data_IF_602878323714
#
_entry.id   IF_602878323714
#
_cell.length_a   1.000
_cell.length_b   1.000
_cell.length_c   1.000
_cell.angle_alpha   90.00
_cell.angle_beta   90.00
_cell.angle_gamma   90.00
#
_symmetry.space_group_name_H-M   'P 1'
#
loop_
_entity.id
_entity.type
_entity.pdbx_description
1 polymer ?
#
# COMPACT_ATOMS: atom_id res chain seq x y z
N UNK A 1 27.90 22.05 20.52
CA UNK A 1 26.46 22.10 19.90
C UNK A 1 25.71 21.12 20.70
N UNK A 2 24.50 21.18 20.35
CA UNK A 2 23.18 20.10 21.13
C UNK A 2 22.66 19.27 19.84
N UNK A 3 22.63 18.50 19.63
CA UNK A 3 22.14 17.55 18.44
C UNK A 3 20.35 18.26 18.20
N UNK A 4 19.87 18.48 17.39
CA UNK A 4 18.44 19.06 17.17
C UNK A 4 17.81 17.69 17.57
N UNK A 5 16.51 18.12 18.41
CA UNK A 5 15.57 17.17 18.41
C UNK A 5 15.16 16.15 17.79
N UNK A 6 15.09 16.65 16.35
CA UNK A 6 14.83 16.18 15.11
C UNK A 6 15.85 15.31 14.71
N UNK A 7 16.97 15.71 14.72
CA UNK A 7 17.84 14.88 14.38
C UNK A 7 17.94 13.36 15.53
N UNK A 8 18.23 13.66 16.68
CA UNK A 8 18.49 12.31 17.65
C UNK A 8 17.12 11.62 17.21
N UNK A 9 15.66 11.72 17.32
CA UNK A 9 14.32 11.38 17.23
C UNK A 9 14.65 10.48 15.36
N UNK A 10 14.98 11.07 14.67
CA UNK A 10 15.29 10.20 13.41
C UNK A 10 16.38 9.21 12.94
N UNK A 11 17.58 9.73 14.17
CA UNK A 11 18.41 8.33 14.36
C UNK A 11 18.00 7.57 14.66
N UNK A 12 16.93 7.67 15.95
CA UNK A 12 15.72 6.03 16.25
C UNK A 12 15.54 5.84 15.54
N UNK A 13 14.30 6.47 14.96
CA UNK A 13 13.34 6.12 14.06
C UNK A 13 13.90 5.66 12.80
N UNK A 14 15.14 5.88 12.23
CA UNK A 14 15.77 4.91 10.62
C UNK A 14 16.30 4.10 11.17
N UNK A 15 16.70 3.53 12.10
CA UNK A 15 17.36 2.06 12.91
C UNK A 15 15.88 1.03 12.95
N UNK A 16 14.57 1.90 12.99
CA UNK A 16 13.39 0.94 12.74
C UNK A 16 12.95 0.85 11.48
N UNK A 17 12.94 1.91 11.16
CA UNK A 17 11.81 2.25 9.16
C UNK A 17 13.03 1.08 8.59
N UNK A 18 14.19 1.20 8.54
CA UNK A 18 15.17 0.09 7.52
C UNK A 18 14.97 -0.97 7.57
N UNK A 19 14.57 -1.46 8.99
CA UNK A 19 14.81 -2.49 9.20
C UNK A 19 13.59 -3.54 8.05
N UNK A 20 14.12 -4.61 7.13
CA UNK A 20 13.26 -5.67 6.62
C UNK A 20 11.52 -5.37 6.99
N UNK A 21 10.69 -5.29 6.82
CA UNK A 21 9.32 -5.06 6.44
C UNK A 21 8.45 -5.63 5.33
N UNK A 22 7.42 -6.34 5.95
CA UNK A 22 6.69 -7.04 4.62
C UNK A 22 5.40 -5.78 4.19
N UNK A 23 5.39 -4.53 5.09
CA UNK A 23 4.56 -3.87 4.78
C UNK A 23 4.67 -2.69 3.82
N UNK A 24 5.91 -2.19 4.09
CA UNK A 24 6.59 -0.96 3.67
C UNK A 24 8.34 -1.35 3.68
N UNK A 25 8.60 -0.61 2.48
CA UNK A 25 10.06 -0.16 2.28
C UNK A 25 10.48 0.88 2.80
N UNK A 26 11.51 1.24 3.02
CA UNK A 26 12.16 2.84 3.20
C UNK A 26 13.62 2.93 3.40
N UNK A 27 13.88 3.73 2.68
CA UNK A 27 14.97 4.45 2.50
C UNK A 27 15.66 5.67 2.26
N UNK A 28 16.63 5.98 3.25
CA UNK A 28 17.42 7.14 3.19
C UNK A 28 18.47 7.60 2.30
N UNK A 29 18.06 9.34 2.17
CA UNK A 29 19.23 9.50 1.00
C UNK A 29 20.88 9.58 2.30
N UNK A 30 21.82 9.06 2.10
CA UNK A 30 23.20 8.61 2.48
C UNK A 30 23.33 9.89 3.29
N UNK A 31 23.49 11.06 3.39
CA UNK A 31 23.72 12.10 3.64
C UNK A 31 22.71 13.03 4.14
N UNK A 32 21.47 12.36 4.09
CA UNK A 32 20.35 13.27 4.33
C UNK A 32 19.21 12.20 5.74
N UNK A 33 19.24 12.56 6.96
CA UNK A 33 18.19 12.17 7.92
C UNK A 33 16.53 12.36 7.91
N UNK A 34 16.13 13.83 7.40
CA UNK A 34 15.58 14.52 7.39
C UNK A 34 14.60 14.62 6.20
N UNK A 35 15.03 13.96 5.32
CA UNK A 35 14.06 13.10 4.18
C UNK A 35 14.53 12.15 3.47
N UNK A 36 13.42 11.16 3.20
CA UNK A 36 13.38 9.73 2.75
C UNK A 36 12.44 9.36 1.50
N UNK A 37 12.70 8.32 1.14
CA UNK A 37 11.04 8.08 0.24
C UNK A 37 10.90 6.59 0.96
N UNK A 38 9.47 6.08 0.83
CA UNK A 38 9.15 5.08 1.14
C UNK A 38 8.15 4.32 0.52
N UNK A 39 7.86 2.93 -0.05
CA UNK A 39 6.93 2.23 -0.64
C UNK A 39 6.47 2.05 0.19
N UNK A 40 4.85 1.65 0.32
CA UNK A 40 4.32 1.20 0.97
C UNK A 40 3.30 -0.07 0.35
N UNK A 41 3.31 -1.22 0.66
CA UNK A 41 2.59 -2.72 -0.16
C UNK A 41 1.22 -2.63 0.46
N UNK A 42 0.44 -2.67 -0.90
CA UNK A 42 -1.10 -2.64 -0.93
C UNK A 42 -1.28 -3.52 0.04
N UNK A 43 -2.43 -4.04 1.29
CA UNK A 43 -2.82 -5.38 1.99
C UNK A 43 -2.72 -6.24 0.86
N UNK A 44 -3.11 -7.19 1.50
CA UNK A 44 -3.40 -8.60 0.50
C UNK A 44 -4.90 -8.62 0.98
N UNK A 45 -5.73 -9.30 -0.37
CA UNK A 45 -7.33 -9.20 -0.34
C UNK A 45 -8.02 -8.01 -0.23
N UNK A 46 -7.32 -7.35 -1.03
CA UNK A 46 -8.01 -5.61 -0.87
C UNK A 46 -7.27 -5.22 -2.71
N UNK A 47 -8.03 -4.27 -3.30
CA UNK A 47 -7.31 -3.89 -4.81
C UNK A 47 -6.36 -3.27 -4.89
N UNK A 48 -5.76 -3.03 -3.64
CA UNK A 48 -4.45 -2.79 -3.69
C UNK A 48 -3.29 -3.51 -3.82
N UNK A 49 -3.62 -4.80 -3.70
CA UNK A 49 -2.71 -6.05 -3.06
C UNK A 49 -1.71 -6.00 -4.87
N UNK A 50 -0.44 -6.36 -4.20
CA UNK A 50 0.84 -6.21 -4.81
C UNK A 50 1.28 -5.20 -5.61
N UNK A 51 0.46 -4.30 -5.58
CA UNK A 51 0.57 -2.86 -5.99
C UNK A 51 1.31 -1.88 -4.58
N UNK A 52 2.35 -0.77 -4.88
CA UNK A 52 3.09 0.06 -4.12
C UNK A 52 2.34 1.60 -4.26
N UNK A 53 2.14 1.98 -2.53
CA UNK A 53 2.35 3.69 -2.37
C UNK A 53 3.77 4.02 -2.68
N UNK A 54 4.60 5.15 -3.27
CA UNK A 54 5.65 5.54 -3.30
C UNK A 54 4.93 6.90 -2.10
N UNK A 55 5.80 6.93 -1.06
CA UNK A 55 5.67 8.45 -0.28
C UNK A 55 7.06 8.66 -0.27
N UNK A 56 6.98 9.90 -0.31
CA UNK A 56 8.53 11.08 0.08
C UNK A 56 7.75 11.80 1.35
N UNK A 57 8.91 11.84 2.71
CA UNK A 57 8.78 12.09 3.58
C UNK A 57 9.90 13.41 4.29
N UNK A 58 9.57 14.27 4.30
CA UNK A 58 9.87 15.73 4.76
C UNK A 58 10.02 15.66 6.27
N UNK A 59 11.05 15.85 6.96
CA UNK A 59 11.05 16.24 8.43
C UNK A 59 11.69 17.43 8.71
N UNK A 60 10.27 17.73 9.80
CA UNK A 60 10.53 19.43 9.55
C UNK A 60 11.41 19.80 10.95
N UNK A 61 12.23 20.87 11.37
CA UNK A 61 13.75 20.80 12.27
C UNK A 61 12.91 20.66 13.87
N UNK A 62 11.49 21.27 13.94
CA UNK A 62 10.44 20.94 15.26
C UNK A 62 10.01 19.68 15.30
N UNK A 63 10.06 18.55 14.62
CA UNK A 63 10.31 17.27 14.55
C UNK A 63 10.31 16.53 15.78
N UNK A 64 9.38 15.88 16.60
CA UNK A 64 7.88 15.66 16.40
C UNK A 64 6.95 15.85 17.53
N UNK A 65 7.44 17.44 17.32
CA UNK A 65 6.19 18.43 17.81
C UNK A 65 5.20 19.29 16.55
N UNK A 66 5.30 19.22 15.21
CA UNK A 66 4.76 18.55 14.26
C UNK A 66 4.31 17.67 13.57
N UNK A 67 3.57 16.97 12.80
CA UNK A 67 3.93 15.98 12.19
C UNK A 67 4.48 16.22 10.54
N UNK A 68 5.49 15.06 9.94
CA UNK A 68 6.24 14.71 8.65
C UNK A 68 5.18 15.45 7.70
N UNK A 69 5.81 16.42 6.86
CA UNK A 69 5.27 16.38 5.29
C UNK A 69 5.22 15.38 4.80
N UNK A 70 4.47 14.61 3.93
CA UNK A 70 4.05 13.72 3.11
C UNK A 70 3.62 13.65 1.87
N UNK A 71 4.44 13.01 0.86
CA UNK A 71 4.13 13.95 -0.56
C UNK A 71 3.86 12.25 -1.06
N UNK A 72 2.62 12.13 -1.60
CA UNK A 72 2.14 11.13 -2.81
C UNK A 72 3.45 11.14 -3.95
N UNK A 73 4.07 10.03 -4.39
CA UNK A 73 4.47 10.33 -6.21
C UNK A 73 4.34 9.17 -6.90
N UNK A 74 3.28 9.91 -7.74
CA UNK A 74 2.81 9.13 -9.04
C UNK A 74 2.64 9.92 -10.10
N UNK A 75 2.67 9.20 -11.36
CA UNK A 75 2.57 9.48 -12.65
C UNK A 75 1.63 9.22 -13.84
N UNK A 76 0.48 9.08 -12.82
CA UNK A 76 -0.93 8.80 -13.65
C UNK A 76 -1.56 9.75 -14.28
N UNK A 77 -1.66 11.35 -13.81
CA UNK A 77 -2.47 12.01 -13.38
C UNK A 77 -4.53 11.43 -12.83
N UNK A 78 -4.35 10.66 -12.00
CA UNK A 78 -5.48 10.18 -12.18
C UNK A 78 -5.75 9.83 -10.37
N UNK A 79 -6.35 10.45 -9.83
CA UNK A 79 -7.16 9.88 -8.62
C UNK A 79 -7.15 8.66 -8.39
N UNK A 80 -6.91 7.58 -7.49
CA UNK A 80 -7.36 6.50 -7.13
C UNK A 80 -7.26 6.40 -5.93
N UNK A 81 -7.36 7.14 -5.10
CA UNK A 81 -8.08 7.13 -3.39
C UNK A 81 -8.23 8.27 -3.53
N UNK A 82 -9.42 8.51 -2.46
CA UNK A 82 -9.59 10.12 -2.03
C UNK A 82 -9.17 10.58 -1.37
N UNK A 83 -7.87 10.18 -0.53
CA UNK A 83 -7.35 10.83 0.49
C UNK A 83 -5.93 10.92 -0.57
N UNK A 84 -5.69 10.28 -1.65
CA UNK A 84 -4.25 10.10 -2.09
C UNK A 84 -4.35 11.42 -3.57
N UNK A 85 -4.29 12.42 -3.67
CA UNK A 85 -4.75 13.45 -4.66
C UNK A 85 -3.59 13.18 -5.33
N UNK A 86 -3.53 13.79 -6.97
CA UNK A 86 -3.12 13.80 -8.09
C UNK A 86 -1.96 14.44 -8.18
N UNK A 87 -2.05 15.85 -6.87
CA UNK A 87 -0.79 16.37 -7.03
C UNK A 87 -0.13 15.89 -6.15
N UNK A 88 -0.22 15.10 -5.62
CA UNK A 88 0.37 14.40 -4.54
C UNK A 88 -0.15 14.88 -3.10
N UNK A 89 -0.89 15.55 -2.84
CA UNK A 89 -1.64 15.48 -0.98
C UNK A 89 -1.89 14.06 -0.81
N UNK A 90 -1.80 13.84 0.53
CA UNK A 90 -1.99 13.16 1.22
C UNK A 90 -2.79 13.73 2.11
N UNK A 91 -4.31 13.27 2.59
CA UNK A 91 -5.35 13.80 3.18
C UNK A 91 -5.30 12.81 4.42
N UNK A 92 -4.81 13.19 5.87
CA UNK A 92 -5.08 12.71 7.00
C UNK A 92 -5.13 13.33 8.20
N UNK A 93 -5.66 12.80 9.15
CA UNK A 93 -6.15 14.44 10.34
C UNK A 93 -4.56 14.12 10.82
N UNK A 94 -3.32 13.34 11.28
CA UNK A 94 -2.64 12.63 11.75
C UNK A 94 -1.33 13.67 10.61
N UNK A 95 -1.58 14.03 9.77
CA UNK A 95 -1.23 14.96 9.45
C UNK A 95 -0.85 16.27 9.40
N UNK A 96 -2.30 16.86 9.60
CA UNK A 96 -2.99 18.44 9.63
C UNK A 96 -3.73 18.35 8.86
N UNK A 97 -3.80 17.11 7.23
CA UNK A 97 -4.50 18.14 5.95
C UNK A 97 -5.83 17.40 6.00
N UNK A 98 -6.82 16.60 6.68
CA UNK A 98 -7.74 16.38 7.37
C UNK A 98 -8.74 16.28 8.43
N UNK A 99 -9.97 16.31 8.74
CA UNK A 99 -10.39 16.19 9.35
C UNK A 99 -10.36 14.83 10.46
N UNK A 100 -10.10 14.92 12.03
CA UNK A 100 -10.20 13.50 12.74
C UNK A 100 -8.89 13.80 13.63
N UNK A 101 -8.67 12.94 14.46
CA UNK A 101 -7.40 12.84 15.92
C UNK A 101 -6.07 13.57 15.36
N UNK A 102 -5.93 14.78 15.56
CA UNK A 102 -4.68 15.52 14.91
C UNK A 102 -3.34 14.69 15.07
N UNK A 103 -2.20 14.96 14.81
CA UNK A 103 -0.42 14.28 15.22
C UNK A 103 -0.82 14.60 17.06
N UNK A 104 -0.05 13.74 17.74
CA UNK A 104 0.05 13.43 18.76
C UNK A 104 1.49 13.45 18.79
N UNK A 105 2.27 13.91 20.02
CA UNK A 105 4.18 13.82 19.89
C UNK A 105 4.37 12.58 20.16
N UNK A 106 3.31 11.73 20.69
CA UNK A 106 4.19 10.34 20.46
C UNK A 106 4.09 9.51 19.52
N UNK A 107 3.46 10.22 18.02
CA UNK A 107 3.31 9.27 17.49
C UNK A 107 5.06 9.07 16.22
N UNK A 108 4.97 9.05 15.26
CA UNK A 108 6.23 8.32 14.58
C UNK A 108 5.41 8.24 12.92
N UNK A 109 7.08 8.19 12.09
CA UNK A 109 6.62 8.26 10.45
C UNK A 109 6.34 6.88 10.56
N UNK A 110 6.37 5.71 11.07
CA UNK A 110 5.65 4.69 11.20
C UNK A 110 4.23 4.58 11.33
N UNK A 111 4.03 5.04 12.27
CA UNK A 111 2.79 5.46 11.78
C UNK A 111 2.08 5.99 11.21
N UNK A 112 2.60 6.55 10.65
CA UNK A 112 1.85 7.51 8.91
C UNK A 112 1.85 6.34 8.21
N UNK A 113 3.44 5.00 7.85
CA UNK A 113 3.22 4.19 6.77
C UNK A 113 2.06 3.51 6.72
N UNK A 114 1.39 3.18 8.69
CA UNK A 114 0.41 2.15 8.65
C UNK A 114 -0.50 2.65 8.41
N UNK A 115 -1.22 3.72 8.73
CA UNK A 115 -2.39 4.42 8.58
C UNK A 115 -2.70 4.74 7.19
N UNK A 116 -1.25 5.13 6.75
CA UNK A 116 -1.68 5.12 4.93
C UNK A 116 -2.28 3.72 4.37
N UNK A 117 -1.28 2.56 4.45
CA UNK A 117 -1.96 1.22 4.08
C UNK A 117 -2.77 0.96 4.70
N UNK A 118 -3.64 1.67 5.76
CA UNK A 118 -4.91 1.24 6.39
C UNK A 118 -6.01 1.12 5.74
N UNK A 119 -5.79 2.49 4.69
CA UNK A 119 -6.68 3.23 4.02
C UNK A 119 -7.03 2.35 2.67
N UNK A 120 -5.95 1.59 2.27
CA UNK A 120 -5.98 0.72 1.12
C UNK A 120 -6.85 -0.54 1.14
N UNK A 121 -8.23 -0.13 0.81
CA UNK A 121 -9.22 -1.34 0.75
C UNK A 121 -9.89 -1.49 -0.50
N UNK A 122 -11.26 -2.48 -0.14
CA UNK A 122 -11.99 -2.79 -1.03
C UNK A 122 -12.78 -1.66 -1.45
N UNK A 123 -13.30 -0.52 -1.19
CA UNK A 123 -14.54 0.28 -1.18
C UNK A 123 -14.19 1.73 -1.15
N UNK A 124 -13.40 2.21 -2.22
CA UNK A 124 -11.85 3.40 -1.35
C UNK A 124 -13.14 4.33 -1.68
N UNK A 125 -14.31 4.58 -2.75
CA UNK A 125 -14.98 5.44 -2.22
C UNK A 125 -15.69 6.35 -1.47
N UNK A 126 -15.65 4.94 -0.49
CA UNK A 126 -16.23 5.39 1.04
C UNK A 126 -15.49 6.25 2.08
N UNK A 127 -14.10 6.54 1.55
CA UNK A 127 -13.32 7.59 1.81
C UNK A 127 -13.70 9.04 1.57
N UNK A 128 -14.74 9.37 0.49
CA UNK A 128 -15.20 10.42 0.53
C UNK A 128 -16.17 10.71 1.67
N UNK A 129 -16.00 12.33 2.44
CA UNK A 129 -17.62 12.51 2.90
C UNK A 129 -18.77 11.97 2.39
N UNK A 130 -19.29 11.42 3.38
CA UNK A 130 -21.17 11.60 2.99
C UNK A 130 -21.39 10.66 1.39
N UNK A 131 -20.45 9.41 1.08
CA UNK A 131 -20.24 8.61 0.31
C UNK A 131 -20.13 7.43 0.38
N UNK A 132 -20.94 6.35 -0.51
CA UNK A 132 -21.79 5.09 -0.27
C UNK A 132 -19.88 4.47 -1.10
N UNK A 133 -20.32 3.35 -1.25
CA UNK A 133 -19.28 2.47 -2.43
C UNK A 133 -20.06 2.76 -3.88
N UNK A 134 -18.68 2.90 -4.55
CA UNK A 134 -18.68 3.17 -5.98
C UNK A 134 -17.75 1.53 -7.41
N UNK A 135 -18.91 0.92 -7.11
CA UNK A 135 -18.09 -0.44 -7.86
C UNK A 135 -17.43 -0.23 -9.06
N UNK A 136 -17.68 0.71 -9.76
CA UNK A 136 -17.23 1.10 -11.02
C UNK A 136 -15.85 1.92 -10.70
N UNK A 137 -15.51 2.81 -9.59
CA UNK A 137 -14.76 3.18 -9.32
C UNK A 137 -13.89 2.24 -8.62
N UNK A 138 -13.69 1.15 -8.52
CA UNK A 138 -13.21 0.05 -7.76
C UNK A 138 -12.75 -0.56 -8.44
N UNK A 139 -13.60 -0.82 -9.71
CA UNK A 139 -13.07 -1.20 -10.85
C UNK A 139 -11.49 -0.54 -11.52
N UNK A 140 -11.85 0.26 -11.46
CA UNK A 140 -10.80 1.83 -12.38
C UNK A 140 -9.84 1.45 -11.17
N UNK A 141 -9.88 1.51 -10.15
CA UNK A 141 -8.55 0.98 -9.07
C UNK A 141 -7.79 -0.11 -9.41
N UNK A 142 -8.67 -1.05 -9.53
CA UNK A 142 -8.06 -2.47 -9.13
C UNK A 142 -7.14 -2.72 -10.56
N UNK A 143 -7.91 -2.03 -11.89
CA UNK A 143 -7.03 -2.15 -13.09
C UNK A 143 -6.05 -0.90 -12.91
N UNK A 144 -6.27 0.11 -13.07
CA UNK A 144 -5.25 1.12 -13.39
C UNK A 144 -4.38 1.22 -12.40
N UNK A 145 -3.73 0.37 -11.44
CA UNK A 145 -3.36 0.56 -10.35
C UNK A 145 -2.06 -0.07 -10.58
N UNK A 146 -2.25 -1.52 -11.83
CA UNK A 146 -1.42 -2.18 -12.16
C UNK A 146 -0.71 -1.52 -12.85
N UNK A 147 -0.63 -0.20 -13.75
CA UNK A 147 0.30 0.35 -14.54
C UNK A 147 0.92 1.53 -13.57
N UNK A 148 -0.31 2.15 -13.05
CA UNK A 148 0.69 3.48 -12.25
C UNK A 148 1.36 2.85 -10.57
N UNK A 149 0.77 2.07 -10.28
CA UNK A 149 1.40 1.61 -8.71
C UNK A 149 2.29 0.72 -8.71
N UNK A 150 2.29 0.19 -9.68
CA UNK A 150 3.62 -1.31 -10.24
C UNK A 150 4.54 -0.76 -11.02
N UNK A 151 3.90 -0.79 -12.58
CA UNK A 151 4.64 -1.29 -13.82
C UNK A 151 5.69 0.59 -13.89
N UNK A 152 4.89 1.26 -13.23
CA UNK A 152 5.94 3.03 -13.84
C UNK A 152 6.38 2.96 -12.81
N UNK A 153 6.29 2.39 -11.57
CA UNK A 153 7.91 2.27 -10.96
C UNK A 153 9.02 1.47 -11.04
N UNK A 154 8.54 0.38 -11.75
CA UNK A 154 9.52 -0.54 -12.05
C UNK A 154 10.22 0.16 -13.41
N UNK A 155 9.77 0.94 -13.73
CA UNK A 155 10.47 1.41 -14.92
C UNK A 155 10.86 2.25 -15.02
N UNK A 156 10.83 3.28 -14.12
CA UNK A 156 11.32 4.60 -13.51
C UNK A 156 12.23 4.47 -12.63
N UNK A 157 12.22 4.02 -11.18
CA UNK A 157 12.97 3.78 -10.40
C UNK A 157 14.70 3.49 -11.05
N UNK A 158 15.37 4.80 -10.84
CA UNK A 158 16.72 4.65 -11.28
C UNK A 158 17.55 4.68 -9.71
N UNK A 159 16.78 3.89 -8.39
CA UNK A 159 17.70 3.99 -7.04
C UNK A 159 17.97 2.71 -6.55
N UNK A 160 19.07 2.15 -6.57
CA UNK A 160 19.65 0.92 -6.69
C UNK A 160 18.92 -0.19 -5.01
N UNK A 161 18.62 0.38 -4.06
CA UNK A 161 18.30 -0.24 -3.30
C UNK A 161 16.89 -0.27 -3.50
N UNK A 162 15.72 0.73 -3.96
CA UNK A 162 14.28 0.79 -4.10
C UNK A 162 14.24 0.26 -5.47
N UNK A 163 15.25 0.04 -6.60
CA UNK A 163 15.03 -1.32 -7.49
C UNK A 163 15.33 -2.56 -7.54
N UNK A 164 16.05 -3.01 -6.44
CA UNK A 164 16.17 -4.00 -5.82
C UNK A 164 14.79 -4.61 -5.05
N UNK A 165 14.45 -3.66 -4.25
CA UNK A 165 13.08 -3.42 -3.50
C UNK A 165 11.92 -4.23 -4.29
N UNK A 166 11.57 -3.49 -5.13
CA UNK A 166 10.73 -3.56 -6.44
C UNK A 166 11.55 -5.00 -7.23
N UNK A 167 12.45 -5.34 -7.30
CA UNK A 167 12.48 -6.41 -8.28
C UNK A 167 12.71 -7.98 -7.55
N UNK A 168 12.56 -7.63 -6.03
CA UNK A 168 12.74 -8.86 -4.44
C UNK A 168 11.17 -8.77 -5.18
N UNK A 169 10.14 -7.91 -4.72
CA UNK A 169 8.62 -8.12 -4.14
C UNK A 169 8.44 -8.93 -5.64
N UNK A 170 8.61 -8.55 -7.12
CA UNK A 170 8.67 -9.23 -8.25
C UNK A 170 9.09 -10.66 -8.08
N UNK A 171 10.05 -11.14 -7.79
CA UNK A 171 10.49 -12.60 -7.26
C UNK A 171 9.91 -13.11 -6.26
N UNK A 172 9.12 -12.64 -5.62
CA UNK A 172 8.11 -13.24 -4.52
C UNK A 172 6.61 -13.06 -4.75
N UNK A 173 6.42 -12.56 -5.61
CA UNK A 173 5.03 -12.19 -6.17
C UNK A 173 4.19 -12.30 -7.45
N UNK A 174 5.28 -12.68 -8.19
CA UNK A 174 5.67 -12.48 -9.76
C UNK A 174 3.83 -13.37 -9.97
N UNK A 175 4.21 -14.97 -9.91
CA UNK A 175 3.34 -15.53 -10.27
C UNK A 175 2.12 -15.53 -9.73
N UNK A 176 1.60 -14.75 -8.62
CA UNK A 176 0.24 -14.49 -8.04
C UNK A 176 -0.25 -13.62 -8.79
N UNK A 177 0.72 -11.98 -8.75
CA UNK A 177 0.32 -11.26 -9.46
C UNK A 177 0.21 -11.66 -11.19
N UNK A 178 0.57 -12.46 -12.07
CA UNK A 178 0.06 -12.99 -13.22
C UNK A 178 -1.34 -13.43 -13.15
N UNK A 179 -1.64 -14.41 -12.27
CA UNK A 179 -2.79 -15.09 -11.65
C UNK A 179 -3.89 -14.23 -12.01
N UNK A 180 -3.49 -13.17 -11.01
CA UNK A 180 -4.42 -11.95 -10.59
C UNK A 180 -5.01 -11.26 -11.77
N UNK A 181 -3.54 -11.22 -13.01
CA UNK A 181 -4.40 -10.24 -13.51
C UNK A 181 -5.15 -10.80 -14.43
N UNK A 182 -4.86 -12.49 -15.16
CA UNK A 182 -5.61 -12.89 -16.07
C UNK A 182 -7.20 -13.31 -15.27
N UNK A 183 -7.03 -13.50 -13.87
CA UNK A 183 -8.50 -13.67 -13.11
C UNK A 183 -9.28 -11.96 -13.69
N UNK A 184 -8.39 -11.18 -13.51
CA UNK A 184 -9.10 -9.85 -13.34
C UNK A 184 -9.56 -9.45 -15.18
N UNK A 185 -8.74 -9.59 -15.81
CA UNK A 185 -9.22 -9.97 -17.40
C UNK A 185 -10.47 -11.12 -17.75
N UNK A 186 -10.33 -11.76 -17.37
CA UNK A 186 -11.81 -12.84 -17.43
C UNK A 186 -12.77 -12.03 -16.86
N UNK A 187 -13.13 -11.75 -15.49
CA UNK A 187 -13.77 -11.20 -14.82
C UNK A 187 -14.43 -9.79 -15.68
N UNK A 188 -13.38 -9.18 -16.49
CA UNK A 188 -13.70 -7.94 -16.98
C UNK A 188 -13.75 -7.83 -18.61
N UNK A 189 -13.84 -9.22 -18.78
CA UNK A 189 -13.94 -9.40 -20.36
C UNK A 189 -15.12 -8.45 -20.96
N UNK A 190 -16.26 -8.19 -20.43
CA UNK A 190 -17.59 -7.05 -21.50
C UNK A 190 -17.05 -5.93 -20.88
N UNK A 191 -16.18 -5.53 -20.00
CA UNK A 191 -15.86 -3.77 -19.76
C UNK A 191 -15.17 -3.31 -20.80
N UNK A 192 -16.07 -2.52 -21.80
CA UNK A 192 -15.38 -1.91 -22.75
C UNK A 192 -14.50 -0.05 -21.90
N UNK A 193 -14.97 -0.08 -20.64
CA UNK A 193 -14.33 1.14 -20.45
C UNK A 193 -14.13 1.46 -18.74
N UNK A 194 -13.65 1.74 -17.76
CA UNK A 194 -13.32 1.91 -16.22
C UNK A 194 -13.90 3.33 -15.97
N UNK A 195 -14.19 3.87 -15.46
CA UNK A 195 -14.93 5.28 -14.88
C UNK A 195 -14.66 5.39 -13.40
N UNK A 196 -14.31 6.48 -13.32
CA UNK A 196 -14.03 7.35 -11.99
C UNK A 196 -14.78 8.40 -11.58
N UNK A 197 -15.45 8.72 -10.28
CA UNK A 197 -15.66 9.82 -10.02
C UNK A 197 -15.07 11.18 -10.40
N UNK A 198 -14.07 10.81 -10.22
CA UNK A 198 -12.67 12.43 -10.03
C UNK A 198 -12.41 12.31 -11.73
N UNK A 199 -13.05 12.01 -12.97
CA UNK A 199 -12.93 12.70 -14.02
C UNK A 199 -13.85 12.91 -14.79
N UNK A 200 -13.99 14.35 -14.81
CA UNK A 200 -15.12 15.19 -15.83
C UNK A 200 -14.76 15.29 -17.16
N UNK A 201 -15.89 14.47 -17.79
CA UNK A 201 -15.70 13.79 -19.42
C UNK A 201 -15.60 12.47 -19.29
N UNK A 202 -15.77 11.90 -20.88
CA UNK A 202 -15.89 10.49 -20.64
C UNK A 202 -14.32 10.09 -20.57
N UNK A 203 -14.49 9.62 -19.10
CA UNK A 203 -12.48 8.75 -19.03
C UNK A 203 -12.61 7.89 -19.60
N UNK A 204 -11.47 7.96 -21.19
CA UNK A 204 -11.22 6.89 -21.85
C UNK A 204 -10.45 5.63 -21.60
N UNK A 205 -10.47 5.34 -20.28
CA UNK A 205 -9.54 4.30 -20.02
C UNK A 205 -10.40 2.94 -20.23
N UNK A 206 -9.60 2.40 -21.29
CA UNK A 206 -10.10 1.05 -22.41
C UNK A 206 -9.01 0.33 -21.64
N UNK A 207 -9.55 -1.14 -21.11
CA UNK A 207 -8.82 -2.33 -20.52
C UNK A 207 -7.83 -2.79 -21.84
N UNK A 208 -6.47 -2.70 -21.50
CA UNK A 208 -5.47 -3.43 -22.44
C UNK A 208 -4.64 -4.39 -21.40
N UNK A 209 -5.59 -5.65 -20.96
CA UNK A 209 -4.72 -6.46 -20.32
C UNK A 209 -3.86 -7.44 -20.70
N UNK A 210 -4.26 -7.52 -22.06
CA UNK A 210 -2.72 -8.05 -22.95
C UNK A 210 -2.03 -7.09 -22.86
N UNK A 211 -1.74 -6.04 -22.94
CA UNK A 211 -0.21 -5.23 -22.67
C UNK A 211 0.05 -5.20 -21.67
N UNK A 212 -0.29 -5.01 -20.54
CA UNK A 212 0.00 -5.28 -19.07
C UNK A 212 0.34 -6.77 -18.49
N UNK A 213 0.05 -7.71 -18.92
CA UNK A 213 0.44 -8.96 -18.79
C UNK A 213 1.39 -9.06 -19.32
N UNK A 214 1.83 -8.59 -20.88
CA UNK A 214 3.15 -8.89 -21.08
C UNK A 214 4.13 -8.22 -20.48
N UNK A 215 3.83 -6.72 -20.43
CA UNK A 215 4.76 -5.97 -19.61
C UNK A 215 5.38 -6.73 -18.24
N UNK A 216 4.15 -6.80 -17.26
CA UNK A 216 4.70 -7.44 -16.13
C UNK A 216 5.30 -9.25 -16.00
N UNK A 217 5.21 -9.53 -17.49
CA UNK A 217 5.51 -10.84 -17.84
C UNK A 217 7.15 -10.35 -17.58
N UNK A 218 7.35 -9.24 -19.09
CA UNK A 218 8.78 -8.84 -19.02
C UNK A 218 9.43 -8.32 -17.81
N UNK A 219 9.09 -7.46 -16.92
CA UNK A 219 9.61 -7.44 -15.67
C UNK A 219 9.85 -8.41 -14.55
N UNK A 220 9.29 -9.38 -14.55
CA UNK A 220 8.97 -10.85 -13.63
C UNK A 220 10.12 -11.83 -14.45
N UNK A 221 10.65 -11.69 -15.53
CA UNK A 221 11.41 -12.29 -16.46
C UNK A 221 12.94 -11.59 -15.99
N UNK A 222 12.87 -10.26 -16.24
CA UNK A 222 14.35 -9.57 -15.63
C UNK A 222 14.76 -9.62 -14.10
N UNK A 223 13.79 -9.71 -13.43
CA UNK A 223 13.67 -9.85 -11.81
C UNK A 223 14.85 -11.08 -11.77
N UNK A 224 14.35 -11.97 -12.34
CA UNK A 224 14.64 -13.70 -12.19
C UNK A 224 15.93 -13.58 -12.82
N UNK A 225 16.69 -13.11 -14.31
CA UNK A 225 17.50 -13.11 -14.73
C UNK A 225 18.85 -12.42 -13.74
N UNK A 226 18.22 -11.57 -12.65
CA UNK A 226 19.05 -10.85 -11.73
C UNK A 226 19.70 -11.39 -10.72
N UNK A 227 19.41 -12.52 -10.26
CA UNK A 227 20.09 -13.48 -9.20
C UNK A 227 21.07 -14.03 -9.70
N UNK A 228 22.13 -13.79 -9.00
CA UNK A 228 23.91 -14.07 -9.25
C UNK A 228 23.43 -15.39 -9.12
N UNK A 229 24.09 -15.92 -10.01
CA UNK A 229 24.58 -17.59 -9.90
C UNK A 229 25.75 -17.94 -8.62
N UNK A 230 24.56 -17.67 -7.57
CA UNK A 230 25.40 -18.69 -6.20
C UNK A 230 24.40 -19.44 -5.66
N UNK A 231 23.46 -20.43 -5.94
CA UNK A 231 23.15 -22.02 -5.17
C UNK A 231 23.68 -22.71 -6.55
N UNK A 232 24.74 -22.87 -7.08
CA UNK A 232 25.58 -24.27 -7.47
C UNK A 232 24.74 -25.32 -5.97
N UNK A 233 24.49 -25.83 -7.00
CA UNK A 233 23.52 -27.30 -6.01
C UNK A 233 24.87 -28.02 -5.07
N UNK A 234 24.68 -28.08 -4.08
CA UNK A 234 24.78 -29.39 -3.48
C UNK A 234 24.12 -30.53 -3.52
N UNK A 235 24.93 -31.28 -4.65
CA UNK A 235 24.76 -32.57 -5.02
C UNK A 235 24.07 -33.22 -3.53
N UNK A 236 23.04 -33.58 -2.93
CA UNK A 236 22.83 -34.29 -1.85
C UNK A 236 23.65 -36.02 -2.25
N UNK A 237 24.28 -36.48 -1.30
CA UNK A 237 24.84 -37.76 -1.52
C UNK A 237 23.39 -38.62 -1.56
N UNK A 238 23.13 -39.54 -2.72
CA UNK A 238 21.87 -40.19 -2.83
C UNK A 238 22.23 -41.34 -1.66
N UNK A 239 21.16 -41.39 -0.68
CA UNK A 239 21.11 -41.98 0.66
C UNK A 239 20.55 -43.02 -0.12
N UNK A 240 21.57 -44.42 0.50
CA UNK A 240 21.50 -45.44 0.25
C UNK A 240 20.42 -46.29 1.08
N UNK A 241 18.91 -46.94 0.82
CA UNK A 241 18.13 -47.11 1.42
C UNK A 241 18.54 -48.18 2.39
N UNK A 242 18.01 -48.38 3.71
CA UNK A 242 18.22 -48.87 4.92
C UNK A 242 18.09 -50.54 4.56
N UNK A 243 18.47 -51.37 4.51
CA UNK A 243 18.29 -53.17 4.12
C UNK A 243 17.07 -53.54 5.21
N UNK A 244 16.19 -54.14 4.53
CA UNK A 244 14.69 -54.41 5.57
C UNK A 244 15.41 -55.46 6.64
N UNK A 245 14.29 -55.02 7.44
CA UNK A 245 14.44 -56.22 9.26
C UNK A 245 14.34 -57.72 9.10
N UNK A 246 15.55 -58.44 9.40
CA UNK A 246 15.23 -59.94 9.61
C UNK A 246 14.92 -60.51 10.83
N UNK A 247 13.48 -61.24 10.56
CA UNK A 247 12.60 -61.86 11.69
C UNK A 247 13.67 -62.64 12.80
N UNK A 248 13.62 -62.18 13.82
CA UNK A 248 14.48 -63.34 14.72
C UNK A 248 12.84 -63.07 15.75
N UNK A 249 12.80 -63.69 16.28
CA UNK A 249 11.46 -64.43 17.08
C UNK A 249 12.28 -64.43 18.55
N UNK A 250 11.93 -63.46 19.95
CA UNK A 250 11.99 -63.69 21.09
C UNK A 250 11.18 -63.19 21.97
N UNK A 251 10.62 -63.90 22.88
CA UNK A 251 9.82 -64.70 24.18
C UNK A 251 10.02 -63.50 25.32
N UNK A 252 8.65 -62.54 25.38
CA UNK A 252 8.32 -62.27 26.76
C UNK A 252 9.45 -62.16 27.83
N UNK A 253 9.31 -60.29 28.39
CA UNK A 253 8.55 -60.33 29.89
C UNK A 253 8.83 -58.74 29.76
N UNK A 254 7.47 -58.55 30.41
CA UNK A 254 7.00 -57.16 31.29
C UNK A 254 6.63 -57.22 32.53
N UNK A 255 7.38 -55.65 32.98
CA UNK A 255 6.62 -55.82 33.94
C UNK A 255 5.55 -54.10 34.00
N UNK A 256 4.37 -54.20 34.14
CA UNK A 256 3.77 -53.04 33.75
C UNK A 256 4.16 -51.44 35.43
N UNK A 257 3.91 -50.24 33.81
CA UNK A 257 4.18 -49.28 34.63
C UNK A 257 2.52 -48.20 34.39
N UNK A 258 2.25 -47.82 35.25
CA UNK A 258 0.67 -47.25 35.88
C UNK A 258 0.61 -45.96 35.20
N UNK A 259 -0.78 -45.43 34.59
CA UNK A 259 -0.92 -44.32 34.16
C UNK A 259 -1.94 -43.79 34.82
N UNK A 260 -1.83 -41.71 35.16
CA UNK A 260 -2.63 -41.38 36.03
C UNK A 260 -3.61 -40.55 35.19
N UNK A 261 -5.36 -41.15 35.80
CA UNK A 261 -6.56 -40.64 35.40
C UNK A 261 -6.54 -39.14 35.64
N UNK A 262 -6.89 -38.36 34.61
CA UNK A 262 -7.71 -36.83 34.71
C UNK A 262 -8.81 -36.76 34.63
N UNK A 263 -9.72 -36.34 35.62
CA UNK A 263 -11.12 -35.96 35.85
C UNK A 263 -11.30 -34.62 35.04
N UNK A 264 -13.06 -35.22 35.07
CA UNK A 264 -13.54 -34.43 34.09
C UNK A 264 -14.14 -33.07 34.94
N UNK A 265 -14.32 -31.93 35.19
CA UNK A 265 -14.96 -31.39 35.26
C UNK A 265 -15.92 -30.20 34.65
N UNK A 266 -17.13 -30.10 34.40
CA UNK A 266 -18.45 -29.27 33.62
C UNK A 266 -18.25 -27.98 34.53
N UNK A 267 -18.33 -26.73 33.93
CA UNK A 267 -18.97 -25.47 34.24
C UNK A 267 -19.05 -24.46 33.13
N UNK A 268 -20.15 -23.76 33.27
CA UNK A 268 -21.21 -23.13 32.53
C UNK A 268 -21.30 -21.96 31.70
N UNK A 269 -21.82 -22.16 30.95
CA UNK A 269 -22.26 -21.29 30.09
C UNK A 269 -22.94 -19.66 30.91
N UNK A 270 -22.08 -18.63 30.67
CA UNK A 270 -22.57 -17.43 30.65
C UNK A 270 -22.50 -16.01 29.48
N UNK A 271 -23.86 -16.17 28.79
CA UNK A 271 -23.84 -15.34 27.42
C UNK A 271 -23.76 -14.04 28.15
N UNK A 272 -23.26 -13.11 27.87
CA UNK A 272 -23.76 -11.63 28.40
C UNK A 272 -22.95 -10.94 26.65
N UNK A 273 -23.86 -10.46 26.00
CA UNK A 273 -23.65 -9.62 24.90
C UNK A 273 -23.98 -8.27 25.01
N UNK A 274 -22.98 -7.21 25.30
CA UNK A 274 -23.40 -6.28 25.76
C UNK A 274 -23.67 -5.03 23.86
N UNK A 275 -24.56 -5.45 23.17
CA UNK A 275 -25.10 -4.64 22.18
C UNK A 275 -25.36 -3.29 22.15
N UNK A 276 -23.86 -2.46 22.51
CA UNK A 276 -23.94 -1.23 22.28
C UNK A 276 -24.84 -0.40 21.14
N UNK A 277 -26.41 0.22 21.58
CA UNK A 277 -27.13 1.12 20.83
C UNK A 277 -26.73 2.49 20.48
N UNK A 278 -26.40 2.55 19.65
CA UNK A 278 -26.40 3.83 19.30
C UNK A 278 -27.55 5.02 18.69
N UNK A 279 -28.45 5.15 19.42
CA UNK A 279 -29.49 5.61 19.39
C UNK A 279 -29.07 7.28 19.18
N UNK A 280 -28.74 7.67 17.31
CA UNK A 280 -29.15 9.28 17.21
C UNK A 280 -30.25 9.61 17.82
N UNK A 281 -29.96 10.78 18.99
CA UNK A 281 -30.88 11.24 19.39
C UNK A 281 -30.88 12.79 18.39
N UNK A 282 -31.59 12.95 17.51
CA UNK A 282 -32.18 14.05 17.16
C UNK A 282 -32.40 15.70 17.33
N UNK A 283 -31.74 16.53 17.14
CA UNK A 283 -32.53 18.26 16.92
C UNK A 283 -31.44 19.09 17.42
N UNK A 284 -31.22 20.31 16.81
CA UNK A 284 -32.25 20.92 15.82
C UNK A 284 -31.11 21.72 14.57
N UNK A 285 -31.13 22.10 13.59
CA UNK A 285 -31.01 23.09 12.56
C UNK A 285 -31.05 24.62 13.26
N UNK A 286 -30.50 25.47 12.65
CA UNK A 286 -30.47 26.79 12.78
C UNK A 286 -31.14 27.03 11.15
N UNK A 287 -32.59 27.70 10.97
CA UNK A 287 -32.78 28.24 9.60
C UNK A 287 -31.97 29.80 9.58
N UNK A 288 -32.16 29.89 8.81
CA UNK A 288 -32.12 31.41 7.76
C UNK A 288 -31.42 32.52 8.11
N UNK A 289 -31.12 33.37 6.90
CA UNK A 289 -30.83 34.52 6.30
C UNK A 289 -30.45 34.48 4.83
N UNK A 290 -31.53 34.95 4.61
CA UNK A 290 -31.32 35.33 3.19
C UNK A 290 -30.33 36.05 2.91
N UNK A 291 -29.70 36.37 1.91
CA UNK A 291 -29.80 37.91 1.42
C UNK A 291 -29.14 37.36 -0.45
N UNK A 292 -29.71 37.80 -0.99
CA UNK A 292 -29.96 38.50 -2.89
C UNK A 292 -28.22 38.02 -3.71
N UNK A 293 -28.62 37.88 -5.12
CA UNK A 293 -27.76 37.91 -6.06
C UNK A 293 -26.76 39.42 -6.16
N UNK A 294 -25.72 38.41 -6.71
CA UNK A 294 -25.47 39.62 -7.96
C UNK A 294 -24.71 39.04 -9.29
N UNK A 295 -24.66 38.61 -10.23
CA UNK A 295 -23.79 38.09 -11.61
C UNK A 295 -22.42 39.38 -11.75
N UNK A 296 -21.54 38.87 -12.36
CA UNK A 296 -20.69 39.54 -12.56
C UNK A 296 -19.85 38.94 -13.21
N UNK A 297 -19.49 38.57 -14.91
CA UNK A 297 -19.09 38.13 -16.26
C UNK A 297 -17.82 39.00 -16.01
N UNK A 298 -16.62 37.87 -16.27
CA UNK A 298 -15.05 38.44 -16.24
C UNK A 298 -14.31 37.39 -16.97
N UNK A 299 -14.41 37.72 -18.45
CA UNK A 299 -13.28 36.66 -19.00
C UNK A 299 -11.70 37.44 -19.19
N UNK A 300 -11.25 36.82 -19.19
CA UNK A 300 -9.26 37.07 -18.96
C UNK A 300 -8.71 36.17 -20.29
N UNK A 301 -8.54 36.43 -21.59
CA UNK A 301 -7.97 35.16 -22.36
C UNK A 301 -6.02 35.90 -21.89
N UNK A 302 -5.68 35.05 -21.89
CA UNK A 302 -3.94 35.42 -21.93
C UNK A 302 -3.13 34.29 -22.91
N UNK A 303 -3.22 35.24 -23.86
CA UNK A 303 -2.54 34.65 -25.65
C UNK A 303 -1.26 34.92 -25.10
N UNK A 304 -0.22 33.73 -25.13
CA UNK A 304 1.45 34.05 -25.21
C UNK A 304 1.94 33.52 -26.78
N UNK A 305 2.80 34.73 -27.38
CA UNK A 305 3.41 34.64 -28.43
C UNK A 305 4.71 34.61 -28.16
N UNK A 306 5.63 33.46 -29.23
CA UNK A 306 7.14 33.34 -28.96
C UNK A 306 7.56 34.80 -29.23
N UNK A 307 9.00 35.03 -28.50
CA UNK A 307 10.46 35.28 -29.63
C UNK A 307 11.08 35.12 -30.22
N UNK A 308 11.35 34.96 -31.27
CA UNK A 308 12.27 35.00 -32.53
C UNK A 308 13.66 36.17 -31.86
N UNK A 309 14.91 34.85 -32.04
CA UNK A 309 16.24 36.13 -32.26
C UNK A 309 16.81 35.38 -33.49
N UNK A 310 17.00 36.57 -34.00
CA UNK A 310 18.13 36.14 -34.70
C UNK A 310 19.54 37.28 -34.51
N UNK A 311 20.73 36.31 -35.24
CA UNK A 311 22.13 36.84 -35.17
C UNK A 311 22.52 37.80 -35.15
N UNK A 312 23.28 38.87 -34.93
CA UNK A 312 24.53 39.18 -35.67
C UNK A 312 25.33 38.02 -35.07
#
# INVERSE_FOLDING_TARGET
>A
MTTPLAIKRMTRERQVLEKENSDYFVRFEDNDLLEFEAYVVGPDDTLYQHKLIKLHFEIPENYPMVPPKVTFLQHSGHRIHPNLYVEGKVCLSILGTWAGEPWAFGMNCNTVLITIRSLLDNEPYKHEPGREDDPQFNRFVEYTTWRWLLLDYLEREAQPAAREFLLKHLRERGSRMMDELRRQQAAHSQIVQFASPYINGPSNIRPEYPHLIQELSDFIAEAQEQVPATSGGIKRPLDESPPAPTNVQHTTDEPERQQPKRAKTEEEDNDTSHIIDLTFSSSPEPEGSDSEGKEATGMAKSTFAPAKASAE
#
